data_IF_888858239729
#
_entry.id   IF_888858239729
#
_cell.length_a   1.000
_cell.length_b   1.000
_cell.length_c   1.000
_cell.angle_alpha   90.00
_cell.angle_beta   90.00
_cell.angle_gamma   90.00
#
_symmetry.space_group_name_H-M   'P 1'
#
loop_
_entity.id
_entity.type
_entity.pdbx_description
1 polymer ?
#
# COMPACT_ATOMS: atom_id res chain seq x y z
N UNK A 1 -57.19 64.43 14.10
CA UNK A 1 -55.59 64.99 15.15
C UNK A 1 -55.66 63.93 15.58
N UNK A 2 -54.97 62.68 14.79
CA UNK A 2 -53.59 62.00 15.77
C UNK A 2 -52.57 61.58 15.05
N UNK A 3 -51.35 62.22 15.79
CA UNK A 3 -50.05 61.60 15.67
C UNK A 3 -49.73 60.48 15.20
N UNK A 4 -49.06 59.99 14.75
CA UNK A 4 -49.00 58.64 13.79
C UNK A 4 -47.11 58.59 14.55
N UNK A 5 -46.75 57.68 15.55
CA UNK A 5 -45.57 57.02 16.12
C UNK A 5 -44.79 56.25 15.45
N UNK A 6 -43.91 56.87 14.54
CA UNK A 6 -43.11 55.77 13.71
C UNK A 6 -41.74 55.44 14.49
N UNK A 7 -41.95 53.92 14.91
CA UNK A 7 -40.92 52.87 16.03
C UNK A 7 -40.26 52.80 14.75
N UNK A 8 -38.82 53.03 15.03
CA UNK A 8 -37.63 52.62 14.00
C UNK A 8 -37.44 50.71 14.16
N UNK A 9 -37.43 50.44 13.07
CA UNK A 9 -36.98 48.66 12.88
C UNK A 9 -35.51 48.55 13.09
N UNK A 10 -34.98 48.25 14.24
CA UNK A 10 -33.62 48.08 13.83
C UNK A 10 -33.56 46.92 13.57
N UNK A 11 -32.90 46.72 12.09
CA UNK A 11 -32.34 45.26 11.14
C UNK A 11 -30.67 44.95 11.72
N UNK A 12 -31.02 43.96 12.67
CA UNK A 12 -29.94 43.83 13.47
C UNK A 12 -28.95 42.97 12.30
N UNK A 13 -28.05 43.26 11.32
CA UNK A 13 -27.05 42.08 10.44
C UNK A 13 -26.55 41.15 11.51
N UNK A 14 -26.87 39.93 11.39
CA UNK A 14 -25.78 38.90 11.81
C UNK A 14 -25.18 38.81 10.42
N UNK A 15 -23.69 38.88 10.72
CA UNK A 15 -23.00 38.70 9.40
C UNK A 15 -22.29 36.94 10.35
N UNK A 16 -23.39 36.09 9.36
CA UNK A 16 -22.64 34.32 9.70
C UNK A 16 -21.14 34.79 8.72
N UNK A 17 -20.14 34.71 9.39
CA UNK A 17 -18.82 34.22 9.26
C UNK A 17 -18.64 32.96 8.60
N UNK A 18 -19.03 32.32 7.39
CA UNK A 18 -18.41 31.32 6.75
C UNK A 18 -16.95 30.92 7.16
N UNK A 19 -15.93 30.40 8.27
CA UNK A 19 -15.26 29.93 8.50
C UNK A 19 -14.89 28.82 7.10
N UNK A 20 -14.70 28.95 5.96
CA UNK A 20 -14.18 28.15 4.91
C UNK A 20 -12.65 27.57 5.66
N UNK A 21 -13.31 26.29 6.19
CA UNK A 21 -12.31 24.95 6.39
C UNK A 21 -11.59 24.98 5.25
N UNK A 22 -10.51 25.28 5.10
CA UNK A 22 -9.43 25.09 3.62
C UNK A 22 -9.03 23.84 4.69
N UNK A 23 -9.54 22.56 4.03
CA UNK A 23 -8.42 21.29 4.28
C UNK A 23 -7.27 21.22 3.10
N UNK A 24 -6.26 21.41 4.04
CA UNK A 24 -5.33 21.39 3.70
C UNK A 24 -5.00 19.67 3.16
N UNK A 25 -4.72 19.68 1.43
CA UNK A 25 -4.66 18.52 0.97
C UNK A 25 -3.04 18.17 1.28
N UNK A 26 -2.77 17.43 2.25
CA UNK A 26 -1.70 17.02 2.38
C UNK A 26 -1.24 16.03 1.85
N UNK A 27 -0.42 16.94 0.34
CA UNK A 27 0.26 16.43 -0.55
C UNK A 27 1.89 14.89 0.23
N UNK A 28 1.22 13.92 -0.51
CA UNK A 28 1.78 12.86 -0.23
C UNK A 28 3.10 12.54 -0.89
N UNK A 29 4.05 13.41 -0.52
CA UNK A 29 5.25 13.17 -1.37
C UNK A 29 5.77 11.82 -2.21
N UNK A 30 5.20 11.01 -3.23
CA UNK A 30 5.59 9.77 -3.78
C UNK A 30 7.05 9.80 -4.90
N UNK A 31 7.91 9.08 -4.20
CA UNK A 31 9.10 8.95 -4.56
C UNK A 31 9.12 8.73 -6.21
N UNK A 32 9.74 9.45 -6.89
CA UNK A 32 9.89 9.28 -8.58
C UNK A 32 10.93 7.58 -9.34
N UNK A 33 9.81 6.98 -9.67
CA UNK A 33 9.84 5.88 -10.15
C UNK A 33 11.18 5.79 -11.28
N UNK A 34 12.05 4.57 -11.10
CA UNK A 34 13.18 4.27 -12.27
C UNK A 34 12.63 3.36 -12.27
N UNK A 35 12.17 2.29 -13.28
CA UNK A 35 11.83 1.26 -13.59
C UNK A 35 12.75 0.52 -14.68
N UNK A 36 13.05 -1.07 -14.23
CA UNK A 36 14.30 -1.31 -14.53
C UNK A 36 14.97 -2.76 -14.33
N UNK A 37 15.91 -3.60 -14.65
CA UNK A 37 16.72 -4.32 -14.19
C UNK A 37 17.58 -3.79 -12.87
N UNK A 38 17.71 -4.73 -12.36
CA UNK A 38 18.23 -4.85 -10.51
C UNK A 38 19.90 -4.23 -11.06
N UNK A 39 20.47 -3.29 -10.66
CA UNK A 39 21.78 -2.59 -11.41
C UNK A 39 22.81 -4.14 -10.02
N UNK A 40 23.47 -3.81 -10.65
CA UNK A 40 24.72 -5.01 -10.01
C UNK A 40 24.96 -5.55 -8.49
N UNK A 41 24.16 -4.08 -7.59
CA UNK A 41 24.14 -4.61 -6.48
C UNK A 41 23.27 -4.53 -5.19
N UNK A 42 22.15 -4.58 -6.37
CA UNK A 42 20.49 -4.57 -6.04
C UNK A 42 19.89 -6.08 -5.66
N UNK A 43 19.22 -6.48 -4.89
CA UNK A 43 18.37 -8.04 -4.33
C UNK A 43 16.88 -7.54 -5.00
N UNK A 44 16.45 -8.56 -5.32
CA UNK A 44 14.74 -8.24 -5.75
C UNK A 44 13.94 -8.98 -4.40
N UNK A 45 12.87 -8.34 -3.95
CA UNK A 45 12.15 -9.47 -3.43
C UNK A 45 10.62 -9.29 -3.88
N UNK A 46 9.43 -10.01 -3.83
CA UNK A 46 8.49 -10.23 -3.82
C UNK A 46 7.51 -10.15 -2.99
N UNK A 47 6.03 -9.03 -2.77
CA UNK A 47 4.94 -9.20 -1.79
C UNK A 47 4.12 -9.06 -2.44
N UNK A 48 3.17 -9.77 -1.73
CA UNK A 48 1.13 -9.53 -2.30
C UNK A 48 0.79 -9.41 -0.89
N UNK A 49 -0.09 -8.03 -1.29
CA UNK A 49 -0.51 -7.37 0.26
C UNK A 49 -1.66 -6.92 -0.06
N UNK A 50 -2.76 -7.24 -0.96
CA UNK A 50 -3.80 -6.64 -1.72
C UNK A 50 -3.71 -5.82 -2.44
N UNK A 51 -4.37 -4.67 -2.96
CA UNK A 51 -4.24 -3.87 -3.81
C UNK A 51 -2.44 -3.42 -4.09
N UNK A 52 -2.28 -4.03 -5.21
CA UNK A 52 -0.84 -3.73 -5.51
C UNK A 52 -0.61 -2.01 -5.46
N UNK A 53 -1.20 -1.30 -6.27
CA UNK A 53 -1.03 0.40 -5.97
C UNK A 53 -0.76 0.93 -4.28
N UNK A 54 -1.14 0.18 -3.46
CA UNK A 54 -0.89 0.43 -1.98
C UNK A 54 0.08 -0.44 -1.61
N UNK A 55 1.02 -1.20 -1.80
CA UNK A 55 1.78 -1.97 -1.73
C UNK A 55 2.90 -1.01 -2.82
N UNK A 56 2.92 -0.65 -3.81
CA UNK A 56 3.93 -0.11 -4.33
C UNK A 56 4.40 1.21 -3.76
N UNK A 57 3.43 2.32 -2.79
CA UNK A 57 3.53 2.98 -2.42
C UNK A 57 4.30 3.07 -1.25
N UNK A 58 3.93 2.13 -0.22
CA UNK A 58 4.81 1.38 0.71
C UNK A 58 6.14 1.00 0.67
N UNK A 59 6.32 0.03 -0.43
CA UNK A 59 7.46 0.01 -0.61
C UNK A 59 8.42 1.39 -1.46
N UNK A 60 8.21 1.47 -2.43
CA UNK A 60 9.02 3.21 -2.94
C UNK A 60 8.88 4.24 -2.15
N UNK A 61 8.22 4.07 -0.85
CA UNK A 61 8.26 5.04 0.77
C UNK A 61 9.87 4.65 1.26
N UNK A 62 10.45 2.97 1.19
CA UNK A 62 11.41 2.95 2.06
C UNK A 62 12.88 3.46 1.44
N UNK A 63 13.72 4.07 2.88
CA UNK A 63 15.07 4.24 2.32
C UNK A 63 16.00 3.06 1.81
N UNK A 64 16.30 2.76 0.44
CA UNK A 64 17.03 1.73 0.04
C UNK A 64 16.34 0.82 -0.96
N UNK A 65 14.83 1.01 -1.58
CA UNK A 65 14.31 0.35 -2.00
C UNK A 65 14.19 1.62 -3.50
N UNK A 66 15.05 1.19 -4.41
CA UNK A 66 14.78 2.30 -5.60
C UNK A 66 13.75 2.29 -6.57
N UNK A 67 12.73 1.51 -6.45
CA UNK A 67 11.81 0.74 -7.12
C UNK A 67 10.84 -0.18 -6.82
N UNK A 68 9.44 -0.14 -6.55
CA UNK A 68 8.52 -1.22 -6.73
C UNK A 68 7.74 -1.09 -7.72
N UNK A 69 7.68 -1.98 -8.25
CA UNK A 69 6.71 -2.66 -9.66
C UNK A 69 5.23 -3.08 -9.37
N UNK A 70 4.28 -2.79 -9.78
CA UNK A 70 2.96 -3.40 -9.71
C UNK A 70 3.19 -4.39 -10.99
N UNK A 71 2.35 -5.62 -10.59
CA UNK A 71 2.23 -6.69 -11.34
C UNK A 71 1.66 -8.07 -10.92
N UNK A 72 1.82 -9.56 -11.33
CA UNK A 72 1.26 -10.77 -10.94
C UNK A 72 1.96 -11.73 -10.37
N UNK A 73 1.90 -12.55 -9.57
CA UNK A 73 2.79 -13.62 -9.19
C UNK A 73 2.38 -14.95 -8.39
N UNK A 74 2.74 -15.79 -8.36
CA UNK A 74 2.32 -16.88 -7.82
C UNK A 74 0.58 -17.89 -8.40
N UNK A 75 0.59 -17.49 -9.31
CA UNK A 75 -0.91 -18.34 -10.24
C UNK A 75 0.23 -18.87 -11.26
N UNK A 76 -0.74 -19.86 -12.42
CA UNK A 76 -0.08 -20.51 -13.42
C UNK A 76 -0.51 -20.08 -15.21
N UNK A 77 -1.18 -19.30 -15.00
CA UNK A 77 -1.16 -18.47 -16.15
C UNK A 77 0.21 -17.85 -16.90
N UNK A 78 0.14 -18.45 -18.24
CA UNK A 78 1.76 -17.61 -18.45
C UNK A 78 1.50 -15.68 -19.34
N UNK A 79 0.17 -15.41 -19.07
CA UNK A 79 -0.02 -14.70 -19.89
C UNK A 79 -1.18 -13.82 -19.15
N UNK A 80 -0.66 -13.31 -17.90
CA UNK A 80 -2.16 -12.56 -16.87
C UNK A 80 -2.47 -11.44 -17.38
N UNK A 81 -3.32 -10.62 -17.49
CA UNK A 81 -3.47 -9.54 -17.78
C UNK A 81 -4.94 -9.11 -16.51
N UNK A 82 -4.81 -8.06 -16.30
CA UNK A 82 -5.89 -7.66 -15.12
C UNK A 82 -7.26 -7.68 -15.14
N UNK A 83 -7.27 -7.95 -16.21
CA UNK A 83 -9.51 -8.15 -16.01
C UNK A 83 -9.02 -10.23 -16.22
N UNK A 84 -8.35 -10.71 -16.51
CA UNK A 84 -8.43 -12.28 -16.27
C UNK A 84 -7.70 -12.54 -14.70
N UNK A 85 -7.13 -11.49 -14.23
CA UNK A 85 -6.91 -11.94 -12.68
C UNK A 85 -7.57 -11.00 -11.67
N UNK A 86 -8.31 -10.46 -12.04
CA UNK A 86 -9.87 -9.96 -11.38
C UNK A 86 -10.76 -11.16 -11.18
N UNK A 87 -10.64 -11.82 -12.02
CA UNK A 87 -11.85 -13.02 -11.91
C UNK A 87 -11.16 -14.41 -10.95
N UNK A 88 -9.99 -14.49 -10.63
CA UNK A 88 -9.49 -15.23 -9.74
C UNK A 88 -9.02 -16.35 -10.73
N UNK A 89 -9.16 -16.58 -11.74
CA UNK A 89 -8.96 -18.00 -12.51
C UNK A 89 -7.44 -18.03 -13.28
N UNK A 90 -6.19 -16.94 -13.24
CA UNK A 90 -5.33 -17.14 -13.34
C UNK A 90 -4.24 -17.78 -12.45
N UNK A 91 -4.67 -17.74 -10.66
CA UNK A 91 -4.27 -18.11 -9.85
C UNK A 91 -3.35 -17.03 -9.13
N UNK A 92 -2.75 -16.17 -10.29
CA UNK A 92 -1.95 -15.22 -9.76
C UNK A 92 -2.74 -13.76 -8.56
N UNK A 93 -1.89 -13.52 -7.90
CA UNK A 93 -2.25 -12.41 -6.55
C UNK A 93 -1.68 -11.27 -7.28
N UNK A 94 -1.72 -10.27 -7.15
CA UNK A 94 -1.98 -8.72 -7.25
C UNK A 94 -0.37 -8.65 -6.12
N UNK A 95 0.88 -8.34 -6.94
CA UNK A 95 1.99 -8.20 -6.10
C UNK A 95 3.06 -7.33 -6.79
N UNK A 96 3.85 -6.65 -5.36
CA UNK A 96 4.68 -5.79 -5.92
C UNK A 96 6.15 -6.57 -6.60
N UNK A 97 6.79 -6.69 -7.11
CA UNK A 97 8.64 -6.81 -7.26
C UNK A 97 9.49 -5.41 -6.60
N UNK A 98 9.94 -5.30 -5.69
CA UNK A 98 10.74 -5.42 -5.03
C UNK A 98 12.13 -4.44 -5.41
N UNK A 99 12.93 -3.79 -5.81
CA UNK A 99 14.46 -3.22 -6.20
C UNK A 99 15.04 -2.54 -4.87
N UNK A 100 15.83 -3.24 -4.37
CA UNK A 100 16.34 -2.92 -3.15
C UNK A 100 18.22 -2.75 -3.05
N UNK A 101 18.79 -1.69 -2.34
CA UNK A 101 19.87 -2.01 -1.66
C UNK A 101 20.18 -3.13 -0.33
N UNK A 102 20.99 -4.09 -0.44
CA UNK A 102 20.98 -4.27 0.87
C UNK A 102 21.31 -4.16 2.06
N UNK A 103 22.95 -3.46 1.56
CA UNK A 103 23.45 -2.53 2.31
C UNK A 103 22.42 -0.92 2.58
N UNK A 104 21.55 -0.78 2.31
CA UNK A 104 20.67 0.23 3.16
C UNK A 104 19.12 -0.42 3.65
N UNK A 105 18.90 -1.32 3.32
CA UNK A 105 17.54 -1.67 3.93
C UNK A 105 17.68 -3.17 3.77
N UNK A 106 17.68 -4.16 4.93
CA UNK A 106 17.48 -5.23 4.82
C UNK A 106 16.31 -6.04 3.94
N UNK A 107 16.27 -7.63 3.89
CA UNK A 107 15.11 -8.29 3.18
C UNK A 107 14.15 -8.63 4.52
N UNK A 108 15.15 -8.14 5.90
CA UNK A 108 14.30 -8.95 7.24
C UNK A 108 13.41 -7.15 7.44
N UNK A 109 13.94 -6.24 6.83
CA UNK A 109 13.14 -4.83 7.23
C UNK A 109 11.78 -4.90 6.24
N UNK A 110 12.35 -4.91 4.76
CA UNK A 110 10.92 -5.33 4.50
C UNK A 110 9.65 -6.00 4.05
N UNK A 111 10.21 -7.30 5.26
CA UNK A 111 8.96 -8.65 5.65
C UNK A 111 8.78 -7.55 6.63
N UNK A 112 9.29 -6.66 7.75
CA UNK A 112 8.59 -6.09 8.53
C UNK A 112 7.81 -5.11 8.28
N UNK A 113 8.24 -4.55 6.69
CA UNK A 113 7.46 -3.24 6.40
C UNK A 113 6.09 -3.93 5.68
N UNK A 114 6.05 -5.24 5.38
CA UNK A 114 4.84 -6.08 4.57
C UNK A 114 4.25 -6.40 5.77
N UNK A 115 4.46 -6.47 7.16
CA UNK A 115 3.92 -7.09 8.27
C UNK A 115 3.49 -5.75 8.97
N UNK A 116 3.47 -4.57 8.67
CA UNK A 116 3.03 -2.89 8.90
C UNK A 116 2.49 -2.45 8.30
N UNK A 117 2.08 -3.14 7.12
CA UNK A 117 0.87 -2.43 5.86
C UNK A 117 -0.20 -3.08 5.76
N UNK A 118 -0.33 -4.63 5.99
CA UNK A 118 -1.65 -5.40 6.07
C UNK A 118 -1.88 -5.83 7.59
N UNK A 119 -3.33 -5.85 7.56
CA UNK A 119 -3.73 -7.35 8.35
C UNK A 119 -3.71 -8.92 7.54
N UNK A 120 -2.45 -9.50 8.49
CA UNK A 120 -2.35 -10.70 7.67
C UNK A 120 -2.80 -12.12 8.11
N UNK A 121 -4.23 -11.65 9.07
CA UNK A 121 -5.29 -12.45 9.28
C UNK A 121 -6.20 -12.51 7.97
N UNK A 122 -6.80 -11.46 7.18
CA UNK A 122 -7.34 -11.71 6.43
C UNK A 122 -7.26 -12.67 5.41
N UNK A 123 -7.97 -13.48 5.27
CA UNK A 123 -7.93 -14.92 4.17
C UNK A 123 -8.54 -14.52 2.25
N UNK A 124 -7.79 -14.75 1.51
CA UNK A 124 -8.31 -13.98 -0.04
C UNK A 124 -8.69 -12.64 0.55
N UNK A 125 -8.18 -11.33 1.17
CA UNK A 125 -8.51 -10.54 1.01
C UNK A 125 -7.93 -9.36 1.50
N UNK A 126 -7.72 -7.97 1.65
CA UNK A 126 -7.32 -6.99 2.19
C UNK A 126 -8.11 -5.96 2.67
N UNK A 127 -8.61 -5.67 3.45
CA UNK A 127 -9.37 -4.13 4.09
C UNK A 127 -10.90 -4.14 2.71
N UNK A 128 -11.16 -3.25 2.26
CA UNK A 128 -12.24 -3.39 0.85
C UNK A 128 -12.05 -4.23 -0.11
N UNK A 129 -10.73 -4.63 -0.42
CA UNK A 129 -10.66 -5.62 -1.13
C UNK A 129 -10.98 -6.87 -1.20
N UNK A 130 -11.86 -8.00 -1.78
CA UNK A 130 -12.05 -9.28 -1.58
C UNK A 130 -12.28 -9.88 -2.97
N UNK A 131 -10.97 -10.84 -3.06
CA UNK A 131 -10.57 -12.31 -3.76
C UNK A 131 -9.78 -12.36 -3.55
N UNK A 132 -8.91 -14.22 -4.58
CA UNK A 132 -8.14 -14.45 -4.42
C UNK A 132 -6.54 -13.67 -4.66
N UNK A 133 -7.02 -12.87 -5.41
CA UNK A 133 -6.07 -11.77 -6.47
C UNK A 133 -5.43 -10.70 -5.16
N UNK A 134 -6.38 -10.60 -3.94
CA UNK A 134 -5.90 -10.09 -3.15
C UNK A 134 -4.94 -10.47 -1.62
N UNK A 135 -4.83 -11.92 -1.73
CA UNK A 135 -4.49 -12.45 -1.03
C UNK A 135 -2.93 -12.20 -0.70
N UNK A 136 -2.15 -12.54 1.06
CA UNK A 136 -1.67 -11.89 1.49
C UNK A 136 -0.12 -13.06 0.79
N UNK A 137 0.78 -12.87 0.02
CA UNK A 137 2.36 -14.08 0.03
C UNK A 137 3.68 -12.96 -0.10
N UNK A 138 4.12 -13.80 0.81
CA UNK A 138 5.61 -13.60 0.52
C UNK A 138 6.54 -14.68 0.06
N UNK A 139 7.47 -13.93 -1.36
CA UNK A 139 7.95 -14.90 -1.89
C UNK A 139 9.57 -14.96 -1.32
N UNK A 140 10.00 -15.95 -1.59
CA UNK A 140 11.22 -16.53 -0.98
C UNK A 140 12.23 -17.06 -2.12
N UNK A 141 13.34 -16.65 -2.76
CA UNK A 141 14.38 -17.28 -3.65
C UNK A 141 15.32 -18.00 -2.98
N UNK A 142 15.72 -18.46 -1.84
CA UNK A 142 16.44 -19.14 -0.76
C UNK A 142 15.81 -19.34 0.20
N UNK A 143 16.43 -20.29 1.27
CA UNK A 143 16.55 -21.23 2.74
C UNK A 143 16.95 -19.86 3.93
N UNK A 144 17.43 -19.02 3.32
CA UNK A 144 17.61 -17.42 4.11
C UNK A 144 16.54 -17.28 4.14
N UNK A 145 15.89 -16.83 3.02
CA UNK A 145 14.53 -16.01 3.13
C UNK A 145 14.11 -16.34 3.46
N UNK A 146 13.35 -17.63 3.49
CA UNK A 146 12.10 -18.05 3.86
C UNK A 146 12.69 -18.21 5.42
N UNK A 147 13.52 -18.43 6.37
CA UNK A 147 14.01 -18.58 7.68
C UNK A 147 13.59 -16.98 8.06
N UNK A 148 14.03 -16.26 7.66
CA UNK A 148 13.25 -14.70 7.69
C UNK A 148 12.27 -14.17 8.00
N UNK A 149 11.32 -15.05 6.96
CA UNK A 149 9.62 -14.60 7.26
C UNK A 149 8.87 -15.64 8.17
N UNK A 150 9.66 -16.92 8.04
CA UNK A 150 9.19 -17.98 9.33
C UNK A 150 9.51 -17.59 10.48
N UNK A 151 10.76 -16.91 10.99
CA UNK A 151 10.79 -15.74 11.96
C UNK A 151 10.33 -14.64 12.42
N UNK A 152 9.91 -13.99 11.99
CA UNK A 152 8.95 -13.13 11.83
C UNK A 152 7.41 -13.53 12.14
N UNK A 153 6.87 -14.18 11.41
CA UNK A 153 5.60 -15.10 11.59
C UNK A 153 5.42 -15.63 12.83
N UNK A 154 6.40 -16.29 13.36
CA UNK A 154 6.56 -16.83 14.45
C UNK A 154 6.62 -15.90 15.42
N UNK A 155 7.30 -14.33 15.46
CA UNK A 155 8.02 -13.60 16.30
C UNK A 155 6.27 -12.87 16.54
N UNK A 156 5.81 -12.36 15.84
CA UNK A 156 4.42 -11.70 15.54
C UNK A 156 3.08 -13.20 16.69
N UNK A 157 3.38 -14.26 16.16
CA UNK A 157 2.75 -15.26 16.25
C UNK A 157 2.50 -15.41 18.14
N UNK A 158 3.87 -15.01 18.55
CA UNK A 158 4.18 -15.54 19.69
C UNK A 158 3.74 -13.71 20.97
N UNK A 159 3.94 -12.80 20.17
CA UNK A 159 3.40 -11.53 20.67
C UNK A 159 2.36 -11.30 21.06
N UNK A 160 1.38 -12.34 20.19
CA UNK A 160 0.09 -12.11 20.21
C UNK A 160 -0.96 -10.64 19.92
N UNK A 161 -0.46 -10.28 18.98
CA UNK A 161 -0.41 -8.88 18.33
C UNK A 161 -2.05 -9.34 17.76
N UNK A 162 -1.98 -10.30 16.89
CA UNK A 162 -3.35 -10.37 16.39
C UNK A 162 -4.24 -11.20 17.23
N UNK A 163 -5.21 -11.58 17.07
CA UNK A 163 -6.44 -12.12 17.42
C UNK A 163 -6.79 -13.49 16.80
N UNK A 164 -6.01 -13.67 15.80
CA UNK A 164 -6.56 -14.42 15.05
C UNK A 164 -5.03 -15.12 13.96
N UNK A 165 -5.60 -16.35 13.53
CA UNK A 165 -3.88 -17.16 13.29
C UNK A 165 -3.49 -15.86 11.55
N UNK A 166 -2.36 -15.73 11.65
CA UNK A 166 -1.65 -15.45 10.34
C UNK A 166 -1.65 -16.19 8.58
N UNK A 167 -2.64 -15.95 8.43
CA UNK A 167 -2.79 -16.60 7.10
C UNK A 167 -1.77 -16.16 5.68
N UNK A 168 -0.67 -15.34 5.57
CA UNK A 168 -0.02 -15.09 4.97
C UNK A 168 0.71 -15.98 4.33
N UNK A 169 0.62 -16.35 3.03
CA UNK A 169 1.56 -17.42 2.36
C UNK A 169 2.76 -17.04 2.43
N UNK A 170 3.64 -18.75 2.49
CA UNK A 170 4.98 -18.10 1.98
C UNK A 170 5.39 -19.21 0.91
N UNK A 171 5.74 -18.90 0.19
CA UNK A 171 5.96 -19.40 -1.41
C UNK A 171 7.50 -19.41 -2.08
N UNK A 172 8.19 -20.49 -2.47
CA UNK A 172 8.76 -20.03 -3.12
C UNK A 172 8.58 -19.31 -4.92
N UNK A 173 9.43 -17.65 -5.04
CA UNK A 173 9.76 -17.08 -5.82
C UNK A 173 9.26 -18.37 -7.51
N UNK A 174 8.71 -17.71 -8.06
CA UNK A 174 8.60 -18.50 -9.78
C UNK A 174 9.03 -17.40 -10.85
N UNK A 175 7.56 -16.69 -11.06
CA UNK A 175 7.71 -15.84 -12.24
C UNK A 175 6.82 -14.30 -11.90
N UNK A 176 7.32 -13.25 -12.09
CA UNK A 176 6.89 -11.71 -12.42
C UNK A 176 6.29 -11.62 -13.02
N UNK A 177 5.17 -10.96 -13.24
CA UNK A 177 4.71 -10.71 -14.50
C UNK A 177 4.40 -9.15 -14.21
N UNK A 178 5.45 -8.53 -15.23
CA UNK A 178 4.51 -6.43 -14.66
C UNK A 178 2.97 -6.57 -15.05
N UNK A 179 2.52 -5.95 -14.54
CA UNK A 179 1.30 -5.19 -14.71
C UNK A 179 1.24 -4.38 -15.88
N UNK A 180 0.19 -3.81 -16.76
CA UNK A 180 -0.19 -2.77 -17.32
C UNK A 180 0.43 -1.70 -16.85
N UNK A 181 0.90 -0.89 -18.15
CA UNK A 181 1.89 0.35 -17.73
C UNK A 181 0.66 1.85 -17.01
N UNK A 182 -0.16 1.53 -17.00
CA UNK A 182 -1.63 2.40 -16.12
C UNK A 182 -1.74 2.27 -15.24
N UNK A 183 -0.94 0.89 -14.37
CA UNK A 183 -1.05 0.79 -12.83
C UNK A 183 -0.25 1.55 -12.02
N UNK A 184 1.02 1.43 -13.11
CA UNK A 184 2.45 1.80 -12.46
C UNK A 184 2.40 2.75 -11.88
N UNK A 185 2.58 3.31 -10.81
CA UNK A 185 2.84 4.53 -10.24
C UNK A 185 1.26 5.31 -9.92
N UNK A 186 0.02 4.35 -9.58
CA UNK A 186 -1.29 4.82 -10.12
C UNK A 186 -1.67 6.12 -8.82
N UNK A 187 -1.49 5.76 -7.79
CA UNK A 187 -1.63 6.79 -6.38
C UNK A 187 -1.01 7.87 -7.04
N UNK A 188 0.37 8.40 -7.22
CA UNK A 188 0.68 9.37 -7.81
C UNK A 188 0.13 9.71 -9.28
N UNK A 189 -0.09 9.45 -10.10
CA UNK A 189 -0.50 9.83 -11.15
C UNK A 189 -2.20 9.75 -11.22
N UNK A 190 -3.02 9.47 -10.23
CA UNK A 190 -4.36 9.53 -9.74
C UNK A 190 -4.92 10.10 -7.84
N UNK A 191 -4.14 11.06 -7.73
CA UNK A 191 -4.28 11.70 -6.62
C UNK A 191 -6.24 11.92 -6.25
N UNK A 192 -6.75 12.14 -7.09
CA UNK A 192 -8.20 12.73 -6.88
C UNK A 192 -9.49 11.35 -7.02
N UNK A 193 -8.78 9.97 -7.23
CA UNK A 193 -9.60 8.62 -7.21
C UNK A 193 -9.83 8.35 -5.93
N UNK A 194 -11.47 8.25 -6.13
CA UNK A 194 -11.84 8.25 -4.59
C UNK A 194 -11.47 7.12 -3.49
N UNK A 195 -10.59 5.49 -4.33
CA UNK A 195 -10.25 4.70 -3.69
C UNK A 195 -9.05 5.24 -3.01
N UNK A 196 -8.05 5.93 -4.10
CA UNK A 196 -6.97 6.60 -3.63
C UNK A 196 -7.40 6.89 -2.86
N UNK A 197 -7.97 8.43 -2.52
CA UNK A 197 -8.17 8.98 -1.15
C UNK A 197 -8.91 8.64 -0.03
N UNK A 198 -9.87 7.31 -0.04
CA UNK A 198 -10.30 7.12 1.00
C UNK A 198 -9.87 5.56 1.49
N UNK A 199 -8.73 4.84 0.94
CA UNK A 199 -8.56 3.32 1.12
C UNK A 199 -6.81 3.84 0.82
N UNK A 200 -6.18 3.87 -0.27
CA UNK A 200 -4.78 3.89 0.12
C UNK A 200 -3.88 4.66 0.35
N UNK A 201 -4.12 5.69 0.53
CA UNK A 201 -3.80 7.25 1.14
C UNK A 201 -3.79 6.79 2.88
N UNK A 202 -4.89 6.45 3.49
CA UNK A 202 -5.27 6.63 4.61
C UNK A 202 -4.53 5.45 5.60
N UNK A 203 -4.40 4.39 4.42
CA UNK A 203 -3.84 2.97 4.93
C UNK A 203 -2.57 3.07 4.51
N UNK A 204 -1.58 3.76 3.80
CA UNK A 204 0.00 4.23 4.08
C UNK A 204 0.21 5.58 4.82
N UNK A 205 -0.85 6.35 5.26
CA UNK A 205 -0.50 7.04 6.82
C UNK A 205 -0.52 6.29 7.71
N UNK A 206 -1.33 5.51 7.50
CA UNK A 206 -1.11 4.52 8.75
C UNK A 206 -0.20 3.50 9.51
N UNK A 207 0.22 3.03 8.02
CA UNK A 207 1.89 2.49 8.33
C UNK A 207 2.59 3.29 8.09
N UNK A 208 2.79 4.88 7.67
CA UNK A 208 4.00 5.60 8.30
C UNK A 208 4.10 5.79 9.70
N UNK A 209 2.75 5.49 10.61
CA UNK A 209 2.72 5.89 11.79
C UNK A 209 3.32 4.76 13.05
N UNK A 210 2.73 3.39 12.29
CA UNK A 210 3.15 2.19 13.13
C UNK A 210 4.84 1.73 12.33
N UNK A 211 5.12 1.73 11.53
CA UNK A 211 6.56 1.01 10.87
C UNK A 211 7.54 2.08 11.25
N UNK A 212 8.66 1.28 12.06
CA UNK A 212 10.25 2.18 12.37
C UNK A 212 11.10 2.53 11.65
N UNK A 213 10.86 1.67 10.47
CA UNK A 213 11.85 1.62 9.43
C UNK A 213 12.88 3.00 8.67
N UNK A 214 13.41 2.80 7.95
CA UNK A 214 13.78 4.19 7.62
C UNK A 214 13.03 4.37 6.18
N UNK A 215 12.95 5.47 5.99
CA UNK A 215 11.93 6.37 5.09
C UNK A 215 12.47 7.44 4.20
N UNK A 216 12.15 7.25 2.86
CA UNK A 216 13.42 7.94 1.81
C UNK A 216 12.54 9.81 3.05
N UNK A 217 13.42 10.71 2.91
CA UNK A 217 12.93 12.03 3.07
C UNK A 217 12.21 12.51 2.44
N UNK A 218 11.34 13.20 2.29
CA UNK A 218 10.19 13.94 1.71
C UNK A 218 10.81 15.17 1.26
#
# INVERSE_FOLDING_TARGET
MHAFDMKQLIFTFCAIFFLAACGQSQSVNIPVKESGKPSPNEQVADFSEGCFWHAEIVFQSLLGVRDAVSGYAGGTDKHPDYEKVCTGSTGHAETVQVYYDPSKISFATLVAAYFASVDPTELDRQGPDQGTQYRGIIFYRNDQEKKIIDDEIARLTASHKYSSKIVTEVVPFTTFYPAEAYHQEYIKNHPDNPYVENVSIPDYLEFRKIFKGPFKSS
#
